data_IF_828642321193
#
_entry.id   IF_828642321193
#
_cell.length_a   1.000
_cell.length_b   1.000
_cell.length_c   1.000
_cell.angle_alpha   90.00
_cell.angle_beta   90.00
_cell.angle_gamma   90.00
#
_symmetry.space_group_name_H-M   'P 1'
#
loop_
_entity.id
_entity.type
_entity.pdbx_description
1 polymer ?
#
# COMPACT_ATOMS: atom_id res chain seq x y z
N UNK A 1 15.59 22.40 -12.71
CA UNK A 1 16.26 21.66 -11.63
C UNK A 1 15.95 21.57 -10.23
N UNK A 2 16.00 22.66 -10.02
CA UNK A 2 15.73 22.99 -8.36
C UNK A 2 14.18 23.65 -8.24
N UNK A 3 13.11 24.26 -9.32
CA UNK A 3 12.00 24.12 -9.64
C UNK A 3 10.97 22.56 -9.50
N UNK A 4 11.45 21.65 -10.04
CA UNK A 4 11.16 20.42 -9.82
C UNK A 4 11.00 19.79 -8.77
N UNK A 5 11.97 20.16 -7.81
CA UNK A 5 12.36 19.91 -5.89
C UNK A 5 11.29 20.50 -5.66
N UNK A 6 10.77 22.03 -5.61
CA UNK A 6 9.98 23.13 -4.79
C UNK A 6 8.38 22.37 -5.05
N UNK A 7 8.30 22.21 -6.71
CA UNK A 7 7.16 22.04 -7.19
C UNK A 7 6.48 20.31 -6.05
N UNK A 8 7.74 19.96 -6.23
CA UNK A 8 7.50 18.32 -4.99
C UNK A 8 7.29 18.11 -3.91
N UNK A 9 7.79 19.14 -3.38
CA UNK A 9 8.11 19.64 -1.56
C UNK A 9 6.60 19.76 -1.53
N UNK A 10 6.21 20.84 -2.97
CA UNK A 10 4.68 21.01 -1.98
C UNK A 10 3.82 20.21 -2.53
N UNK A 11 3.76 19.22 -3.60
CA UNK A 11 2.62 18.48 -3.92
C UNK A 11 2.41 17.35 -2.70
N UNK A 12 3.86 16.91 -2.36
CA UNK A 12 3.95 16.04 -1.04
C UNK A 12 3.10 16.76 0.38
N UNK A 13 3.73 17.81 0.67
CA UNK A 13 2.87 18.53 1.96
C UNK A 13 1.75 18.80 1.81
N UNK A 14 0.89 18.87 0.24
CA UNK A 14 -0.27 19.42 0.17
C UNK A 14 -1.35 18.04 0.57
N UNK A 15 -0.33 16.86 0.29
CA UNK A 15 -0.90 15.30 0.06
C UNK A 15 -1.28 15.02 1.53
N UNK A 16 -0.16 15.33 2.52
CA UNK A 16 -0.41 15.30 4.10
C UNK A 16 -1.45 16.70 5.03
N UNK A 17 -1.70 17.38 4.03
CA UNK A 17 -2.63 18.44 4.60
C UNK A 17 -3.96 18.46 4.20
N UNK A 18 -4.19 17.42 3.18
CA UNK A 18 -5.43 16.76 2.51
C UNK A 18 -6.41 15.98 3.36
N UNK A 19 -7.63 16.30 3.86
CA UNK A 19 -8.34 15.09 4.83
C UNK A 19 -8.22 14.20 3.66
N UNK A 20 -8.76 14.51 2.72
CA UNK A 20 -9.12 13.45 1.53
C UNK A 20 -8.70 12.61 1.09
N UNK A 21 -6.91 12.46 0.95
CA UNK A 21 -5.76 11.74 1.01
C UNK A 21 -5.52 10.37 2.58
N UNK A 22 -6.01 11.47 3.69
CA UNK A 22 -6.45 10.35 5.00
C UNK A 22 -7.32 9.16 3.96
N UNK A 23 -8.77 9.83 3.72
CA UNK A 23 -9.82 8.60 3.43
C UNK A 23 -9.72 7.57 2.94
N UNK A 24 -8.79 8.33 1.65
CA UNK A 24 -8.13 7.40 0.59
C UNK A 24 -7.13 5.90 0.81
N UNK A 25 -5.98 6.99 1.69
CA UNK A 25 -5.48 5.69 2.38
C UNK A 25 -5.94 5.06 3.31
N UNK A 26 -6.78 5.02 4.01
CA UNK A 26 -7.61 4.29 4.97
C UNK A 26 -9.00 3.14 4.02
N UNK A 27 -9.11 3.90 3.30
CA UNK A 27 -10.18 2.98 1.93
C UNK A 27 -8.94 1.69 1.34
N UNK A 28 -7.53 2.10 1.25
CA UNK A 28 -7.23 1.14 0.26
C UNK A 28 -6.46 0.23 1.41
N UNK A 29 -6.07 0.80 2.52
CA UNK A 29 -6.25 -0.24 3.91
C UNK A 29 -7.12 -0.86 4.45
N UNK A 30 -8.16 -0.56 4.51
CA UNK A 30 -9.35 -2.04 4.71
C UNK A 30 -9.47 -2.38 3.91
N UNK A 31 -9.44 -2.17 2.15
CA UNK A 31 -9.96 -3.24 0.87
C UNK A 31 -8.89 -3.96 1.26
N UNK A 32 -7.49 -3.79 1.70
CA UNK A 32 -6.51 -4.72 1.50
C UNK A 32 -6.51 -5.97 2.87
N UNK A 33 -7.13 -5.26 3.85
CA UNK A 33 -7.54 -6.35 4.94
C UNK A 33 -8.48 -6.97 4.63
N UNK A 34 -9.75 -6.90 4.05
CA UNK A 34 -10.45 -7.56 3.75
C UNK A 34 -10.27 -8.99 2.63
N UNK A 35 -9.14 -8.42 1.10
CA UNK A 35 -8.35 -9.53 0.24
C UNK A 35 -7.75 -10.08 0.98
N UNK A 36 -6.64 -9.70 2.59
CA UNK A 36 -6.15 -10.28 3.03
C UNK A 36 -6.56 -11.65 3.91
N UNK A 37 -7.74 -11.09 4.62
CA UNK A 37 -8.33 -11.92 5.59
C UNK A 37 -8.85 -13.91 4.78
N UNK A 38 -10.00 -13.00 3.67
CA UNK A 38 -10.34 -13.84 2.78
C UNK A 38 -9.52 -14.93 2.06
N UNK A 39 -7.76 -14.54 1.60
CA UNK A 39 -6.84 -15.40 1.36
C UNK A 39 -6.19 -16.23 2.69
N UNK A 40 -6.14 -15.67 4.28
CA UNK A 40 -5.88 -16.42 5.11
C UNK A 40 -6.86 -17.66 5.99
N UNK A 41 -8.25 -17.37 5.45
CA UNK A 41 -9.34 -18.30 5.83
C UNK A 41 -9.29 -19.63 4.83
N UNK A 42 -9.26 -18.71 3.56
CA UNK A 42 -9.41 -20.40 2.26
C UNK A 42 -7.96 -20.65 2.82
N UNK A 43 -6.82 -20.05 3.06
CA UNK A 43 -5.63 -20.93 3.13
C UNK A 43 -5.27 -21.91 4.59
N UNK A 44 -6.13 -21.15 5.54
CA UNK A 44 -6.56 -22.45 6.91
C UNK A 44 -7.40 -23.30 6.41
N UNK A 45 -9.02 -23.15 5.74
CA UNK A 45 -9.33 -24.20 5.48
C UNK A 45 -8.78 -25.75 4.62
N UNK A 46 -7.81 -24.70 3.77
CA UNK A 46 -7.07 -25.74 3.10
C UNK A 46 -5.73 -26.57 2.94
N UNK A 47 -5.54 -26.12 5.24
CA UNK A 47 -3.92 -26.45 5.39
C UNK A 47 -2.63 -26.47 4.74
N UNK A 48 -2.49 -25.23 3.97
CA UNK A 48 -1.94 -24.45 2.94
C UNK A 48 -0.90 -23.28 3.95
N UNK A 49 0.57 -23.46 4.11
CA UNK A 49 1.63 -22.87 4.80
C UNK A 49 1.37 -21.22 3.79
N UNK A 50 1.22 -20.23 4.90
CA UNK A 50 0.62 -18.95 4.95
C UNK A 50 1.64 -18.44 3.46
N UNK A 51 1.14 -17.66 2.55
CA UNK A 51 2.50 -17.34 1.65
C UNK A 51 2.22 -15.60 1.63
N UNK A 52 3.15 -14.60 1.88
CA UNK A 52 3.48 -13.69 1.61
C UNK A 52 3.44 -12.56 0.48
N UNK A 53 3.77 -13.85 -0.57
CA UNK A 53 3.50 -13.49 -2.19
C UNK A 53 1.83 -13.22 -2.51
N UNK A 54 1.13 -13.61 -1.71
CA UNK A 54 -0.66 -13.24 -2.36
C UNK A 54 -0.92 -11.76 -1.59
N UNK A 55 -0.36 -11.48 -1.06
CA UNK A 55 -0.28 -10.22 -0.62
C UNK A 55 -0.18 -9.30 -1.41
N UNK A 56 1.03 -9.19 -2.05
CA UNK A 56 2.07 -8.62 -2.98
C UNK A 56 1.10 -8.54 -4.18
N UNK A 57 0.44 -9.57 -4.48
CA UNK A 57 -0.21 -9.84 -5.98
C UNK A 57 -1.73 -8.65 -5.83
N UNK A 58 -2.31 -9.04 -4.81
CA UNK A 58 -3.60 -8.37 -4.28
C UNK A 58 -3.50 -7.33 -4.38
N UNK A 59 -2.51 -6.13 -3.85
CA UNK A 59 -1.91 -5.22 -4.08
C UNK A 59 -1.44 -4.42 -5.16
N UNK A 60 -0.90 -5.49 -6.08
CA UNK A 60 -0.78 -4.90 -7.72
C UNK A 60 -1.83 -5.11 -8.55
N UNK A 61 -2.86 -5.70 -8.33
CA UNK A 61 -4.04 -6.09 -8.65
C UNK A 61 -4.57 -4.68 -8.43
N UNK A 62 -4.71 -4.18 -7.10
CA UNK A 62 -5.85 -2.30 -6.94
C UNK A 62 -4.35 -1.20 -7.35
N UNK A 63 -3.20 -1.76 -7.52
CA UNK A 63 -2.59 -0.57 -8.29
C UNK A 63 -3.22 -0.21 -9.30
N UNK A 64 -3.26 -1.32 -10.50
CA UNK A 64 -4.13 -0.99 -11.72
C UNK A 64 -5.06 -0.17 -11.47
N UNK A 65 -5.66 -0.11 -10.55
CA UNK A 65 -6.63 0.51 -10.56
C UNK A 65 -6.30 1.93 -9.99
N UNK A 66 -5.72 1.93 -9.36
CA UNK A 66 -5.50 3.20 -8.43
C UNK A 66 -4.52 4.40 -9.07
N UNK A 67 -3.31 3.73 -10.39
CA UNK A 67 -2.81 4.14 -10.93
C UNK A 67 -3.45 5.62 -11.81
N UNK A 68 -4.56 4.82 -12.74
CA UNK A 68 -5.49 5.87 -13.93
C UNK A 68 -5.69 7.10 -12.28
N UNK A 69 -6.44 6.51 -11.64
CA UNK A 69 -7.28 7.23 -10.76
C UNK A 69 -6.21 8.61 -10.21
N UNK A 70 -4.94 8.27 -10.09
CA UNK A 70 -4.36 9.26 -9.67
C UNK A 70 -3.62 10.33 -10.50
N UNK A 71 -3.41 9.41 -11.86
CA UNK A 71 -3.08 10.20 -12.87
C UNK A 71 -3.99 11.26 -13.57
N UNK A 72 -5.59 10.45 -13.50
CA UNK A 72 -6.68 11.25 -14.19
C UNK A 72 -7.35 12.17 -13.04
N UNK A 73 -6.82 12.18 -12.05
CA UNK A 73 -7.38 13.23 -10.90
C UNK A 73 -5.98 14.54 -10.52
N UNK A 74 -4.62 13.84 -11.32
CA UNK A 74 -4.19 15.53 -11.47
C UNK A 74 -4.28 16.15 -12.40
N UNK A 75 -4.54 15.96 -13.37
CA UNK A 75 -5.14 16.58 -14.84
C UNK A 75 -6.47 16.99 -14.51
N UNK A 76 -7.14 16.30 -14.02
CA UNK A 76 -8.58 16.99 -13.89
C UNK A 76 -9.02 17.87 -12.95
N UNK A 77 -7.81 18.15 -11.64
CA UNK A 77 -7.66 19.19 -10.64
C UNK A 77 -6.78 20.40 -11.32
N UNK A 78 -6.27 20.43 -12.07
CA UNK A 78 -6.01 21.43 -12.83
C UNK A 78 -6.73 22.47 -13.74
N UNK A 79 -7.64 21.17 -14.53
CA UNK A 79 -8.40 21.92 -15.36
C UNK A 79 -9.77 22.32 -14.25
N UNK A 80 -10.11 21.78 -13.53
CA UNK A 80 -11.33 22.06 -12.47
C UNK A 80 -10.40 23.62 -11.59
N UNK A 81 -9.60 23.80 -11.55
CA UNK A 81 -9.32 25.11 -10.50
C UNK A 81 -9.27 26.18 -11.26
N UNK A 82 -8.82 26.16 -12.95
CA UNK A 82 -8.14 27.51 -13.12
C UNK A 82 -6.76 27.47 -12.98
N UNK A 83 -5.97 26.64 -12.07
CA UNK A 83 -4.45 27.05 -12.06
C UNK A 83 -3.62 26.63 -13.59
N UNK A 84 -4.20 25.96 -14.54
CA UNK A 84 -3.80 26.17 -15.96
C UNK A 84 -3.05 27.94 -16.11
N UNK A 85 -4.22 28.55 -16.11
CA UNK A 85 -3.94 30.21 -16.05
C UNK A 85 -3.14 30.93 -16.21
N UNK A 86 -2.89 30.44 -14.79
CA UNK A 86 -1.62 31.01 -13.53
C UNK A 86 -0.47 30.70 -13.95
N UNK A 87 -0.63 29.31 -14.42
CA UNK A 87 0.53 28.34 -14.28
C UNK A 87 1.25 29.22 -16.01
N UNK A 88 0.79 29.20 -16.83
CA UNK A 88 0.93 29.94 -18.20
C UNK A 88 1.39 31.32 -18.07
N UNK A 89 1.52 31.72 -16.82
CA UNK A 89 1.65 33.03 -16.53
C UNK A 89 3.37 33.46 -15.88
N UNK A 90 3.56 31.79 -15.46
CA UNK A 90 4.64 31.67 -14.14
C UNK A 90 5.62 31.21 -15.76
N UNK A 91 7.45 32.02 -15.83
CA UNK A 91 8.37 31.14 -16.49
C UNK A 91 9.04 29.82 -16.23
N UNK A 92 7.94 29.08 -15.93
CA UNK A 92 8.26 27.56 -15.83
C UNK A 92 7.85 26.93 -16.94
N UNK A 93 8.89 26.21 -17.60
CA UNK A 93 8.45 25.19 -18.02
C UNK A 93 7.60 24.24 -18.06
N UNK A 94 6.90 23.99 -18.75
CA UNK A 94 5.36 23.09 -18.68
C UNK A 94 6.00 21.49 -18.35
N UNK A 95 6.76 21.18 -18.89
CA UNK A 95 7.65 19.91 -18.51
C UNK A 95 8.53 19.47 -17.17
N UNK A 96 8.96 20.63 -16.12
CA UNK A 96 9.44 20.46 -15.31
C UNK A 96 8.24 20.46 -14.06
N UNK A 97 7.03 20.79 -14.86
CA UNK A 97 5.47 20.95 -13.72
C UNK A 97 5.36 20.00 -14.00
N UNK A 98 5.31 18.71 -15.00
CA UNK A 98 4.80 17.62 -15.00
C UNK A 98 5.57 16.73 -14.47
N UNK A 99 7.13 17.11 -14.20
CA UNK A 99 7.67 15.90 -13.69
C UNK A 99 7.49 16.41 -12.20
N UNK A 100 7.61 17.27 -11.65
CA UNK A 100 7.18 17.79 -10.82
C UNK A 100 6.28 17.03 -9.79
N UNK A 101 4.93 17.18 -10.33
CA UNK A 101 3.74 16.73 -10.08
C UNK A 101 3.97 15.01 -9.92
N UNK A 102 4.31 14.67 -11.12
CA UNK A 102 4.48 13.04 -11.42
C UNK A 102 5.03 12.51 -9.88
N UNK A 103 6.31 13.38 -9.57
CA UNK A 103 7.34 12.53 -8.72
C UNK A 103 6.38 12.96 -7.52
N UNK A 104 5.61 13.97 -6.91
CA UNK A 104 4.68 14.11 -6.04
C UNK A 104 3.53 12.95 -5.92
N UNK A 105 2.91 12.62 -6.46
CA UNK A 105 1.97 11.48 -6.94
C UNK A 105 2.89 10.40 -6.61
N UNK A 106 3.52 9.91 -7.09
CA UNK A 106 5.07 9.11 -6.90
C UNK A 106 5.23 8.67 -5.86
N UNK A 107 5.81 10.11 -4.98
CA UNK A 107 6.23 9.66 -3.62
C UNK A 107 5.19 9.31 -2.72
N UNK A 108 3.95 9.60 -2.72
CA UNK A 108 2.58 9.57 -1.85
C UNK A 108 2.25 8.33 -2.26
N UNK A 109 2.49 7.24 -3.51
CA UNK A 109 2.37 5.91 -4.05
C UNK A 109 3.13 5.38 -3.27
N UNK A 110 4.71 5.29 -3.40
CA UNK A 110 5.75 4.40 -2.33
C UNK A 110 5.27 4.81 -0.99
N UNK A 111 4.52 5.73 -0.10
CA UNK A 111 4.50 5.67 1.20
C UNK A 111 3.26 5.19 1.38
N UNK A 112 2.62 5.10 0.57
CA UNK A 112 1.38 4.04 1.17
C UNK A 112 1.77 2.52 0.84
N UNK A 113 2.22 2.21 -0.70
CA UNK A 113 3.25 1.01 -0.48
C UNK A 113 4.08 0.53 0.87
N UNK A 114 4.85 1.32 1.77
CA UNK A 114 5.22 1.11 3.00
C UNK A 114 4.49 1.21 3.81
N UNK A 115 3.46 1.48 3.35
CA UNK A 115 2.02 1.43 4.79
C UNK A 115 1.81 -0.16 4.71
N UNK A 116 1.62 -0.91 3.57
CA UNK A 116 1.12 -2.19 3.44
C UNK A 116 2.00 -2.62 3.92
N UNK A 117 3.37 -2.90 4.24
CA UNK A 117 4.13 -3.83 4.89
C UNK A 117 3.87 -4.53 5.65
N UNK A 118 3.16 -3.51 6.50
CA UNK A 118 2.61 -4.04 7.84
C UNK A 118 2.22 -5.67 7.88
N UNK A 119 1.23 -5.98 6.99
CA UNK A 119 0.44 -6.94 6.79
C UNK A 119 1.50 -8.60 6.46
N UNK A 120 3.08 -8.00 5.71
CA UNK A 120 3.92 -9.04 5.38
C UNK A 120 4.25 -9.59 6.98
N UNK A 121 4.36 -8.17 7.79
CA UNK A 121 5.14 -8.37 9.07
C UNK A 121 4.09 -9.01 9.89
N UNK A 122 2.67 -9.30 9.82
CA UNK A 122 2.15 -9.93 10.60
C UNK A 122 1.69 -11.20 10.38
N UNK A 123 2.13 -11.63 9.23
CA UNK A 123 2.40 -12.95 8.53
C UNK A 123 3.20 -13.57 9.46
N UNK A 124 4.73 -13.19 9.53
CA UNK A 124 5.90 -13.03 9.95
C UNK A 124 5.56 -13.83 10.85
N UNK A 125 5.36 -12.89 11.84
CA UNK A 125 4.55 -13.20 13.85
C UNK A 125 4.00 -14.11 13.59
N UNK A 126 2.79 -14.52 13.24
CA UNK A 126 1.95 -15.65 13.21
C UNK A 126 2.28 -16.89 12.60
N UNK A 127 3.21 -16.77 11.46
CA UNK A 127 4.08 -18.27 11.24
C UNK A 127 4.89 -18.42 12.08
N UNK A 128 5.61 -17.73 12.96
CA UNK A 128 6.58 -18.04 14.20
C UNK A 128 6.16 -18.70 15.55
N UNK A 129 4.40 -18.32 15.46
CA UNK A 129 4.15 -19.06 16.69
C UNK A 129 3.30 -20.29 16.41
N UNK A 130 2.63 -20.62 15.17
CA UNK A 130 2.57 -21.58 14.77
C UNK A 130 3.43 -23.30 14.35
N UNK A 131 4.89 -22.84 14.76
CA UNK A 131 5.81 -23.65 14.33
C UNK A 131 6.78 -23.92 15.95
N UNK A 132 5.68 -23.46 16.83
CA UNK A 132 5.73 -23.86 18.18
C UNK A 132 5.54 -24.89 18.27
N UNK A 133 6.06 -26.02 18.31
CA UNK A 133 5.56 -27.71 18.53
C UNK A 133 5.60 -27.61 19.89
N UNK A 134 3.84 -27.85 20.01
CA UNK A 134 3.15 -28.80 20.96
C UNK A 134 2.73 -29.71 20.90
N UNK A 135 3.76 -30.43 20.15
CA UNK A 135 3.58 -32.06 19.67
C UNK A 135 4.52 -32.97 20.85
N UNK A 136 5.33 -32.43 21.62
CA UNK A 136 6.11 -33.67 22.32
C UNK A 136 5.86 -33.33 23.25
N UNK A 137 4.62 -32.91 24.09
CA UNK A 137 4.64 -32.52 25.61
C UNK A 137 3.05 -33.92 25.88
N UNK A 138 2.66 -33.85 24.77
CA UNK A 138 0.95 -35.00 24.55
C UNK A 138 1.99 -36.39 24.45
N UNK A 139 3.03 -36.85 24.03
CA UNK A 139 3.26 -37.99 23.61
C UNK A 139 4.15 -38.77 24.28
N UNK A 140 4.96 -38.15 25.76
CA UNK A 140 5.65 -38.59 26.53
C UNK A 140 4.32 -39.44 27.88
N UNK A 141 2.75 -39.84 27.27
CA UNK A 141 2.00 -40.33 28.51
C UNK A 141 1.66 -41.33 27.90
N UNK A 142 1.92 -41.85 26.61
CA UNK A 142 1.31 -43.19 26.01
C UNK A 142 2.41 -44.40 26.15
N UNK A 143 3.61 -44.02 25.91
CA UNK A 143 5.05 -45.27 26.10
C UNK A 143 5.29 -46.05 27.12
N UNK A 144 3.97 -45.31 28.35
CA UNK A 144 4.73 -46.76 29.70
C UNK A 144 3.69 -47.90 30.28
N UNK A 145 2.45 -47.90 28.88
CA UNK A 145 1.48 -49.07 28.65
C UNK A 145 1.92 -50.04 27.95
N UNK A 146 3.35 -50.27 27.58
CA UNK A 146 4.10 -51.83 27.09
C UNK A 146 4.58 -52.07 27.70
N UNK A 147 5.41 -52.60 29.23
CA UNK A 147 6.23 -53.25 29.12
C UNK A 147 5.86 -53.98 31.04
#
# INVERSE_FOLDING_TARGET
MRSIWIVFKREMAQYFVSPIAYLVAFAVLVLVALFFNSDLEGRVSNSLAPNGAVVQADFAFLMVFFAPLLTMRLLAEEAREGTLELMLTLPLRDAELVLGKFLGAWGYYTLLLGTTLIYPVILLNLTTWRDVPLKPILDVGRSSRLI
#
